data_IF_572271207443
#
_entry.id   IF_572271207443
#
_cell.length_a   1.000
_cell.length_b   1.000
_cell.length_c   1.000
_cell.angle_alpha   90.00
_cell.angle_beta   90.00
_cell.angle_gamma   90.00
#
_symmetry.space_group_name_H-M   'P 1'
#
loop_
_entity.id
_entity.type
_entity.pdbx_description
1 polymer ?
#
# COMPACT_ATOMS: atom_id res chain seq x y z
N UNK A 1 -3.44 22.75 30.31
CA UNK A 1 -2.55 23.18 29.40
C UNK A 1 -3.50 23.74 28.37
N UNK A 2 -3.93 23.07 27.87
CA UNK A 2 -4.75 23.87 26.95
C UNK A 2 -6.08 25.00 27.02
N UNK A 3 -6.73 24.57 28.32
CA UNK A 3 -7.48 25.79 28.76
C UNK A 3 -6.82 27.03 29.09
N UNK A 4 -5.02 26.30 29.88
CA UNK A 4 -4.68 27.88 30.03
C UNK A 4 -4.11 28.51 29.27
N UNK A 5 -4.11 27.83 27.73
CA UNK A 5 -3.69 28.37 26.54
C UNK A 5 -4.32 29.32 25.90
N UNK A 6 -5.75 29.33 26.29
CA UNK A 6 -6.76 29.48 25.47
C UNK A 6 -7.24 30.92 26.45
N UNK A 7 -6.63 31.22 28.02
CA UNK A 7 -7.53 31.87 29.06
C UNK A 7 -5.95 33.25 28.54
N UNK A 8 -4.76 32.60 28.31
CA UNK A 8 -3.69 33.74 28.21
C UNK A 8 -4.17 34.63 26.65
N UNK A 9 -4.75 33.72 25.98
CA UNK A 9 -4.90 34.36 24.39
C UNK A 9 -5.93 35.36 24.76
N UNK A 10 -6.51 35.29 26.17
CA UNK A 10 -8.03 35.75 26.33
C UNK A 10 -7.34 36.63 26.93
N UNK A 11 -6.78 36.95 27.83
CA UNK A 11 -6.38 37.89 29.09
C UNK A 11 -4.93 38.68 28.50
N UNK A 12 -4.08 38.59 27.87
CA UNK A 12 -2.79 39.24 27.54
C UNK A 12 -3.13 39.43 26.20
N UNK A 13 -2.86 41.12 26.10
CA UNK A 13 -3.21 41.62 24.56
C UNK A 13 -1.88 41.55 23.68
N UNK A 14 -0.41 41.10 24.48
CA UNK A 14 0.71 40.84 23.84
C UNK A 14 0.64 39.46 23.13
N UNK A 15 -0.10 38.39 23.14
CA UNK A 15 -0.49 37.19 22.45
C UNK A 15 -1.48 36.63 21.59
N UNK A 16 -2.21 38.17 21.39
CA UNK A 16 -3.01 38.48 20.38
C UNK A 16 -2.14 38.99 19.19
N UNK A 17 -1.32 39.89 18.98
CA UNK A 17 -0.67 40.71 18.18
C UNK A 17 0.66 39.50 17.90
N UNK A 18 0.75 38.76 18.79
CA UNK A 18 1.36 37.68 18.17
C UNK A 18 1.20 36.88 16.93
N UNK A 19 0.00 36.67 17.12
CA UNK A 19 -0.98 35.54 16.17
C UNK A 19 -0.49 34.16 16.46
N UNK A 20 -0.32 33.57 17.83
CA UNK A 20 0.71 32.32 17.55
C UNK A 20 -0.47 30.95 17.48
N UNK A 21 0.18 30.41 16.94
CA UNK A 21 -0.46 28.89 16.83
C UNK A 21 -0.11 27.75 18.40
N UNK A 22 -0.90 27.32 18.29
CA UNK A 22 -0.27 26.59 19.83
C UNK A 22 0.98 25.50 19.44
N UNK A 23 1.24 24.72 18.86
CA UNK A 23 2.74 24.50 18.15
C UNK A 23 3.42 25.23 18.49
N UNK A 24 3.19 26.70 18.05
CA UNK A 24 4.53 27.89 18.43
C UNK A 24 4.39 28.18 19.49
N UNK A 25 3.44 28.14 20.54
CA UNK A 25 3.53 28.71 21.77
C UNK A 25 4.40 28.16 22.93
N UNK A 26 5.35 27.03 22.47
CA UNK A 26 5.75 26.63 23.56
C UNK A 26 7.40 27.53 22.74
N UNK A 27 7.41 28.08 22.17
CA UNK A 27 8.36 29.28 22.06
C UNK A 27 8.75 30.66 22.78
N UNK A 28 8.01 30.64 23.16
CA UNK A 28 7.53 31.57 24.15
C UNK A 28 7.04 31.48 25.50
N UNK A 29 6.30 30.08 25.68
CA UNK A 29 5.58 30.37 27.07
C UNK A 29 6.15 28.72 27.57
N UNK A 30 6.30 28.61 28.92
CA UNK A 30 7.18 27.52 29.55
C UNK A 30 5.66 27.05 30.29
N UNK A 31 5.12 25.45 29.84
CA UNK A 31 4.17 25.17 31.01
C UNK A 31 5.08 24.74 32.22
N UNK A 32 4.23 25.14 33.46
CA UNK A 32 4.37 24.58 34.73
C UNK A 32 3.55 23.46 35.04
N UNK A 33 3.98 22.66 35.75
CA UNK A 33 2.63 21.53 35.91
C UNK A 33 2.77 21.63 37.26
N UNK A 34 3.25 22.40 38.04
CA UNK A 34 2.50 22.38 39.74
C UNK A 34 1.43 23.45 39.54
N UNK A 35 1.85 24.87 38.80
CA UNK A 35 0.92 25.90 38.91
C UNK A 35 -0.37 25.60 38.04
N UNK A 36 -0.07 24.60 37.11
CA UNK A 36 -1.14 24.43 35.83
C UNK A 36 -1.28 25.94 35.16
N UNK A 37 0.03 26.59 35.22
CA UNK A 37 0.22 28.06 34.37
C UNK A 37 1.11 27.70 33.08
N UNK A 38 0.76 28.77 31.75
CA UNK A 38 2.18 29.05 31.05
C UNK A 38 2.79 29.93 31.37
N UNK A 39 4.46 30.00 31.87
CA UNK A 39 5.29 30.62 32.05
C UNK A 39 5.89 31.61 30.97
N UNK A 40 6.13 32.59 31.25
CA UNK A 40 6.91 33.59 29.42
C UNK A 40 8.51 33.05 30.01
N UNK A 41 8.91 32.24 29.09
CA UNK A 41 9.93 32.31 28.81
C UNK A 41 11.43 33.37 28.65
N UNK A 42 11.92 33.37 29.89
CA UNK A 42 13.04 34.63 29.50
C UNK A 42 14.32 34.50 28.50
N UNK A 43 15.09 32.88 28.78
CA UNK A 43 15.98 33.30 27.55
C UNK A 43 15.79 31.86 27.11
N UNK A 44 16.25 31.29 25.70
CA UNK A 44 16.26 30.19 25.49
C UNK A 44 15.21 29.33 24.69
N UNK A 45 15.62 28.44 23.52
CA UNK A 45 14.85 28.05 22.45
C UNK A 45 14.05 26.96 23.39
N UNK A 46 12.85 26.60 22.83
CA UNK A 46 12.58 25.11 23.62
C UNK A 46 11.60 24.69 22.56
N UNK A 47 11.86 23.37 22.24
CA UNK A 47 10.80 22.21 21.36
C UNK A 47 10.20 21.95 22.11
N UNK A 48 8.48 21.98 22.10
CA UNK A 48 7.77 21.56 22.12
C UNK A 48 7.29 20.35 21.32
N UNK A 49 7.06 19.18 21.68
CA UNK A 49 6.58 17.73 20.85
C UNK A 49 5.19 17.72 20.98
N UNK A 50 4.06 17.81 19.96
CA UNK A 50 2.86 17.52 19.86
C UNK A 50 2.70 16.19 20.33
N UNK A 51 1.29 15.54 20.71
CA UNK A 51 1.30 14.14 20.50
C UNK A 51 0.58 14.11 19.48
N UNK A 52 0.89 12.53 18.99
CA UNK A 52 0.28 11.91 17.66
C UNK A 52 -1.29 11.81 18.14
N UNK A 53 -2.48 12.39 17.53
CA UNK A 53 -3.56 12.09 18.19
C UNK A 53 -3.55 11.34 16.52
N UNK A 54 -3.68 9.97 16.36
CA UNK A 54 -4.68 9.66 15.69
C UNK A 54 -6.42 9.55 14.87
N UNK A 55 -6.49 9.98 13.80
CA UNK A 55 -7.73 10.06 13.51
C UNK A 55 -9.00 9.02 14.01
N UNK A 56 -8.85 7.96 14.10
CA UNK A 56 -9.64 7.41 15.17
C UNK A 56 -10.28 8.11 16.51
N UNK A 57 -9.71 9.16 17.26
CA UNK A 57 -10.07 9.74 17.74
C UNK A 57 -11.27 11.09 17.73
N UNK A 58 -11.61 11.02 16.59
CA UNK A 58 -12.54 11.34 16.07
C UNK A 58 -12.34 13.51 16.53
N UNK A 59 -13.47 13.68 17.23
CA UNK A 59 -13.60 15.00 17.52
C UNK A 59 -12.03 15.81 17.95
N UNK A 60 -11.18 14.59 18.86
CA UNK A 60 -9.77 15.04 19.37
C UNK A 60 -8.65 14.98 18.34
N UNK A 61 -9.21 14.53 17.01
CA UNK A 61 -8.09 14.67 16.10
C UNK A 61 -8.67 15.94 15.40
N UNK A 62 -9.83 16.48 14.82
CA UNK A 62 -10.14 17.46 14.76
C UNK A 62 -9.66 19.18 15.30
N UNK A 63 -10.13 18.71 16.76
CA UNK A 63 -9.47 20.08 17.81
C UNK A 63 -7.92 20.14 17.52
N UNK A 64 -7.33 19.04 17.42
CA UNK A 64 -5.80 19.39 17.27
C UNK A 64 -5.34 19.40 15.75
N UNK A 65 -6.45 19.37 14.86
CA UNK A 65 -6.19 19.95 13.25
C UNK A 65 -6.41 21.79 13.46
N UNK A 66 -7.56 22.17 14.44
CA UNK A 66 -8.02 23.15 14.34
C UNK A 66 -7.00 23.94 15.16
N UNK A 67 -6.11 23.46 16.19
CA UNK A 67 -5.40 24.26 16.92
C UNK A 67 -3.92 24.62 16.50
N UNK A 68 -3.80 23.33 15.14
CA UNK A 68 -2.65 23.73 14.47
C UNK A 68 -2.43 24.58 13.36
N UNK A 69 -3.51 25.46 13.43
CA UNK A 69 -4.17 26.40 11.94
C UNK A 69 -4.78 27.54 12.63
N UNK A 70 -5.43 27.25 13.75
CA UNK A 70 -6.24 28.24 13.98
C UNK A 70 -5.25 29.32 14.85
N UNK A 71 -4.93 30.82 14.73
CA UNK A 71 -4.25 31.17 15.18
C UNK A 71 -4.86 32.20 16.55
N UNK A 72 -4.48 31.87 17.82
CA UNK A 72 -5.13 32.96 19.12
C UNK A 72 -6.21 32.15 19.75
N UNK A 73 -6.89 31.25 19.66
CA UNK A 73 -8.35 31.01 19.73
C UNK A 73 -8.14 31.26 20.78
N UNK A 74 -9.14 31.68 21.99
CA UNK A 74 -9.60 32.12 23.54
C UNK A 74 -10.73 31.00 23.87
N UNK A 75 -11.36 30.55 23.21
CA UNK A 75 -11.86 29.68 23.73
C UNK A 75 -12.20 28.21 22.87
N UNK A 76 -13.01 27.34 23.61
CA UNK A 76 -13.49 26.02 22.25
C UNK A 76 -13.88 26.59 21.57
N UNK A 77 -15.20 27.41 21.84
CA UNK A 77 -16.11 27.67 21.05
C UNK A 77 -15.86 28.83 20.11
N UNK A 78 -14.57 29.67 19.92
CA UNK A 78 -13.97 30.21 19.35
C UNK A 78 -13.61 29.47 18.37
N UNK A 79 -13.36 27.90 18.38
CA UNK A 79 -12.61 27.34 16.86
C UNK A 79 -13.84 26.96 16.64
N UNK A 80 -15.16 26.52 16.95
CA UNK A 80 -16.07 26.34 16.41
C UNK A 80 -16.66 27.70 15.45
N UNK A 81 -16.80 28.74 15.77
CA UNK A 81 -17.15 30.20 15.34
C UNK A 81 -16.52 30.25 13.87
N UNK A 82 -16.58 29.87 12.93
CA UNK A 82 -16.06 30.10 11.05
C UNK A 82 -17.01 31.44 10.44
N UNK A 83 -16.24 32.18 9.99
CA UNK A 83 -16.97 32.79 8.99
C UNK A 83 -17.88 33.14 9.66
N UNK A 84 -18.78 33.89 10.93
CA UNK A 84 -19.98 34.21 11.17
C UNK A 84 -21.27 33.21 11.38
N UNK A 85 -20.72 31.50 11.70
CA UNK A 85 -21.41 30.49 11.86
C UNK A 85 -20.77 29.68 12.80
N UNK A 86 -21.64 29.61 13.64
CA UNK A 86 -21.49 28.68 14.57
C UNK A 86 -21.79 27.22 14.34
N UNK A 87 -20.76 26.42 14.46
CA UNK A 87 -20.53 24.75 13.95
C UNK A 87 -20.28 24.25 15.79
N UNK A 88 -21.64 22.05 15.29
CA UNK A 88 -21.74 21.62 16.13
C UNK A 88 -20.75 20.60 16.42
N UNK A 89 -19.79 20.47 15.71
CA UNK A 89 -18.34 19.52 15.76
C UNK A 89 -17.31 20.52 15.42
N UNK A 90 -15.98 19.88 16.10
CA UNK A 90 -15.03 20.59 15.78
C UNK A 90 -14.55 19.78 14.27
N UNK A 91 -15.04 18.45 13.81
CA UNK A 91 -15.15 18.06 12.48
C UNK A 91 -15.77 19.27 11.34
N UNK A 92 -16.79 19.46 11.70
CA UNK A 92 -17.45 20.49 10.67
C UNK A 92 -16.85 21.79 10.52
N UNK A 93 -15.91 22.17 11.54
CA UNK A 93 -15.35 23.42 11.85
C UNK A 93 -13.93 23.53 10.82
N UNK A 94 -13.55 22.30 10.88
CA UNK A 94 -12.17 22.14 10.49
C UNK A 94 -12.75 22.03 8.96
N UNK A 95 -13.59 21.18 8.23
CA UNK A 95 -13.98 21.11 6.97
C UNK A 95 -14.32 22.78 6.21
N UNK A 96 -15.02 23.20 6.83
CA UNK A 96 -15.40 24.80 6.42
C UNK A 96 -14.02 25.79 6.11
N UNK A 97 -13.12 25.44 7.16
CA UNK A 97 -11.74 26.00 7.27
C UNK A 97 -10.84 25.73 5.46
N UNK A 98 -11.09 24.40 5.38
CA UNK A 98 -10.55 23.41 4.29
C UNK A 98 -9.61 23.21 5.08
N UNK A 99 -9.08 22.96 5.50
CA UNK A 99 -8.16 21.97 6.54
C UNK A 99 -8.16 20.34 6.94
N UNK A 100 -9.24 20.00 5.64
CA UNK A 100 -9.23 18.63 5.55
C UNK A 100 -8.79 18.49 4.07
N UNK A 101 -7.63 17.14 3.81
CA UNK A 101 -7.73 16.72 2.12
C UNK A 101 -8.79 17.14 1.55
N UNK A 102 -9.13 17.54 0.66
CA UNK A 102 -9.99 17.72 0.04
C UNK A 102 -10.23 15.88 -0.96
N UNK A 103 -11.48 15.43 -0.91
CA UNK A 103 -11.77 14.07 -1.51
C UNK A 103 -11.29 14.18 -2.81
N UNK A 104 -10.73 15.28 -3.35
CA UNK A 104 -10.62 15.48 -5.58
C UNK A 104 -9.69 14.62 -5.70
N UNK A 105 -8.90 14.03 -4.89
CA UNK A 105 -7.71 13.01 -5.15
C UNK A 105 -8.68 11.59 -4.81
N UNK A 106 -9.80 11.38 -3.92
CA UNK A 106 -10.46 10.21 -4.11
C UNK A 106 -11.29 9.91 -5.39
N UNK A 107 -11.80 11.42 -5.64
CA UNK A 107 -12.81 11.16 -6.80
C UNK A 107 -12.01 11.40 -7.97
N UNK A 108 -11.07 11.93 -8.19
CA UNK A 108 -9.58 11.64 -9.44
C UNK A 108 -9.78 10.09 -9.49
N UNK A 109 -9.09 9.46 -8.34
CA UNK A 109 -8.68 7.84 -8.44
C UNK A 109 -10.17 7.04 -8.77
N UNK A 110 -11.45 7.23 -8.58
CA UNK A 110 -12.59 6.42 -8.79
C UNK A 110 -12.93 6.99 -10.02
N UNK A 111 -12.85 8.02 -10.75
CA UNK A 111 -13.20 8.55 -12.38
C UNK A 111 -12.11 7.81 -12.98
N UNK A 112 -10.88 7.83 -12.46
CA UNK A 112 -9.81 6.61 -13.45
C UNK A 112 -10.20 5.62 -13.58
N UNK A 113 -10.34 4.76 -12.27
CA UNK A 113 -10.78 3.43 -12.12
C UNK A 113 -12.22 3.06 -12.89
N UNK A 114 -12.83 3.79 -12.70
CA UNK A 114 -14.45 3.63 -13.76
C UNK A 114 -13.87 3.32 -14.90
N UNK A 115 -12.90 3.92 -15.20
CA UNK A 115 -12.71 3.85 -17.23
C UNK A 115 -12.48 2.44 -17.50
N UNK A 116 -11.34 1.63 -16.73
CA UNK A 116 -11.30 0.25 -17.10
C UNK A 116 -11.24 -0.54 -16.07
N UNK A 117 -12.13 -0.88 -14.65
CA UNK A 117 -12.18 -1.64 -14.12
C UNK A 117 -13.15 -2.35 -14.05
N UNK A 118 -13.73 -3.29 -13.64
CA UNK A 118 -15.04 -4.26 -13.44
C UNK A 118 -15.52 -3.59 -12.01
N UNK A 119 -17.26 -3.90 -11.91
CA UNK A 119 -18.13 -3.08 -11.12
C UNK A 119 -17.19 -3.74 -9.31
N UNK A 120 -17.24 -5.30 -9.61
CA UNK A 120 -16.38 -6.00 -8.09
C UNK A 120 -14.85 -5.20 -7.62
N UNK A 121 -14.08 -4.95 -8.63
CA UNK A 121 -12.72 -4.34 -8.31
C UNK A 121 -13.38 -3.03 -7.79
N UNK A 122 -13.93 -2.28 -8.50
CA UNK A 122 -14.66 -0.87 -8.23
C UNK A 122 -15.26 -0.72 -6.32
N UNK A 123 -16.10 -1.79 -6.65
CA UNK A 123 -16.34 -2.15 -4.70
C UNK A 123 -15.16 -2.38 -3.73
N UNK A 124 -14.02 -2.91 -4.34
CA UNK A 124 -13.01 -3.52 -3.04
C UNK A 124 -11.90 -1.81 -3.17
N UNK A 125 -11.78 -1.17 -4.44
CA UNK A 125 -11.32 0.33 -4.59
C UNK A 125 -12.05 1.16 -3.58
N UNK A 126 -13.19 1.46 -3.68
CA UNK A 126 -13.85 2.23 -2.67
C UNK A 126 -13.87 1.70 -1.39
N UNK A 127 -13.94 0.40 -1.04
CA UNK A 127 -13.53 -0.01 0.36
C UNK A 127 -12.02 0.75 1.12
N UNK A 128 -11.01 0.29 0.39
CA UNK A 128 -9.85 0.43 0.45
C UNK A 128 -9.89 2.47 0.55
N UNK A 129 -10.28 3.07 0.17
CA UNK A 129 -10.42 4.46 0.01
C UNK A 129 -11.29 4.78 0.95
N UNK A 130 -12.17 3.97 1.54
CA UNK A 130 -13.24 4.22 2.70
C UNK A 130 -11.80 4.14 4.22
N UNK A 131 -11.58 3.42 4.23
CA UNK A 131 -10.34 3.13 5.38
C UNK A 131 -9.41 3.55 5.02
N UNK A 132 -8.69 4.09 3.96
CA UNK A 132 -6.95 4.41 4.14
C UNK A 132 -7.12 5.91 3.86
N UNK A 133 -7.91 6.29 3.21
CA UNK A 133 -8.30 8.04 2.62
C UNK A 133 -9.19 8.62 3.49
N UNK A 134 -10.05 7.90 4.42
CA UNK A 134 -10.85 7.97 5.56
C UNK A 134 -12.15 9.92 4.74
N UNK A 135 -12.71 9.65 3.47
CA UNK A 135 -13.28 10.63 2.80
C UNK A 135 -14.49 11.48 3.83
N UNK A 136 -14.59 12.56 3.64
CA UNK A 136 -14.85 14.09 4.59
C UNK A 136 -16.11 13.76 4.70
N UNK A 137 -17.01 13.25 3.31
CA UNK A 137 -18.59 12.49 3.74
C UNK A 137 -18.55 11.27 2.63
N UNK A 138 -18.30 10.15 3.69
CA UNK A 138 -18.38 8.39 3.22
C UNK A 138 -19.83 8.57 2.44
N UNK A 139 -21.08 9.00 2.93
CA UNK A 139 -22.59 8.74 2.02
C UNK A 139 -22.32 9.40 1.06
N UNK A 140 -22.30 10.63 0.57
CA UNK A 140 -22.23 11.75 -0.02
C UNK A 140 -21.16 10.76 -1.42
N UNK A 141 -19.90 10.14 -1.18
CA UNK A 141 -19.13 9.41 -2.00
C UNK A 141 -20.20 8.44 -2.29
N UNK A 142 -20.48 7.67 -1.94
CA UNK A 142 -21.39 6.30 -1.62
C UNK A 142 -21.95 6.66 -2.92
N UNK A 143 -22.65 7.66 -2.50
CA UNK A 143 -24.05 8.10 -3.92
C UNK A 143 -23.78 8.59 -5.23
N UNK A 144 -22.54 8.78 -5.25
CA UNK A 144 -21.72 9.54 -6.28
C UNK A 144 -21.26 8.61 -7.45
N UNK A 145 -20.76 7.09 -6.62
CA UNK A 145 -20.24 5.91 -7.70
C UNK A 145 -21.23 4.80 -7.60
N UNK A 146 -22.37 4.78 -7.16
CA UNK A 146 -23.59 3.56 -6.22
C UNK A 146 -23.66 2.78 -7.88
N UNK A 147 -24.16 3.70 -8.55
CA UNK A 147 -24.63 3.40 -9.98
C UNK A 147 -23.75 2.67 -10.81
N UNK A 148 -22.19 3.28 -10.57
CA UNK A 148 -21.17 2.46 -11.56
C UNK A 148 -20.77 1.40 -10.93
N UNK A 149 -20.68 1.40 -9.56
CA UNK A 149 -20.49 0.27 -8.74
C UNK A 149 -21.58 -1.03 -8.84
N UNK A 150 -22.78 -0.74 -8.68
CA UNK A 150 -24.07 -1.91 -8.60
C UNK A 150 -24.25 -2.20 -10.49
N UNK A 151 -23.54 -1.68 -11.68
CA UNK A 151 -23.51 -2.28 -12.81
C UNK A 151 -23.84 -3.89 -13.05
N UNK A 152 -22.99 -4.21 -12.31
CA UNK A 152 -23.06 -6.21 -12.18
C UNK A 152 -24.49 -6.80 -11.97
N UNK A 153 -24.76 -6.29 -10.87
CA UNK A 153 -25.69 -6.66 -10.25
C UNK A 153 -27.27 -6.13 -11.11
N UNK A 154 -27.43 -4.99 -11.72
CA UNK A 154 -28.47 -4.63 -12.72
C UNK A 154 -28.30 -5.28 -13.95
N UNK A 155 -27.35 -5.68 -14.52
CA UNK A 155 -27.14 -6.56 -15.86
C UNK A 155 -27.82 -8.23 -15.34
N UNK A 156 -27.85 -8.26 -13.64
CA UNK A 156 -28.31 -9.62 -13.38
C UNK A 156 -29.94 -9.39 -12.90
N UNK A 157 -30.46 -8.35 -12.65
CA UNK A 157 -31.53 -7.80 -11.93
C UNK A 157 -32.58 -8.37 -14.13
N UNK A 158 -31.90 -7.56 -15.20
CA UNK A 158 -33.10 -8.03 -16.11
C UNK A 158 -32.71 -9.49 -16.37
N UNK A 159 -32.78 -10.39 -15.53
CA UNK A 159 -32.60 -11.80 -15.39
C UNK A 159 -33.40 -12.54 -14.44
N UNK A 160 -33.71 -11.99 -13.28
CA UNK A 160 -34.25 -12.08 -12.25
C UNK A 160 -35.13 -11.15 -11.19
N UNK A 161 -35.34 -10.41 -11.37
CA UNK A 161 -36.74 -9.42 -11.08
C UNK A 161 -35.80 -8.94 -9.44
N UNK A 162 -34.95 -8.64 -9.43
CA UNK A 162 -34.29 -8.46 -8.27
C UNK A 162 -35.13 -7.23 -7.69
N UNK A 163 -34.92 -6.68 -6.05
CA UNK A 163 -35.70 -5.53 -5.58
C UNK A 163 -34.21 -4.46 -5.44
N UNK A 164 -34.80 -3.38 -5.35
CA UNK A 164 -33.48 -2.49 -5.43
C UNK A 164 -32.80 -2.32 -4.20
N UNK A 165 -33.94 -2.90 -2.76
CA UNK A 165 -32.76 -3.19 -1.38
C UNK A 165 -31.90 -4.17 -1.12
N UNK A 166 -32.41 -5.94 -2.13
CA UNK A 166 -31.41 -6.54 -2.05
C UNK A 166 -30.70 -6.62 -3.18
N UNK A 167 -30.17 -5.40 -4.16
CA UNK A 167 -29.01 -5.12 -4.54
C UNK A 167 -28.19 -4.27 -3.69
N UNK A 168 -29.06 -3.32 -2.99
CA UNK A 168 -28.28 -2.40 -1.77
C UNK A 168 -27.30 -3.19 -0.73
N UNK A 169 -28.27 -4.26 -0.49
CA UNK A 169 -27.85 -5.36 0.26
C UNK A 169 -26.50 -6.09 -0.42
N UNK A 170 -26.65 -6.61 -1.57
CA UNK A 170 -25.62 -7.29 -2.04
C UNK A 170 -24.09 -6.76 -2.37
N UNK A 171 -24.41 -5.47 -2.78
CA UNK A 171 -23.37 -4.04 -2.62
C UNK A 171 -22.85 -4.09 -1.75
N UNK A 172 -23.48 -3.40 -0.43
CA UNK A 172 -23.06 -3.33 1.07
C UNK A 172 -22.52 -4.88 1.38
N UNK A 173 -23.05 -6.00 1.07
CA UNK A 173 -22.55 -7.49 1.24
C UNK A 173 -20.08 -7.17 0.52
N UNK A 174 -21.11 -6.57 -0.94
CA UNK A 174 -19.55 -7.10 -1.58
C UNK A 174 -18.42 -5.67 -0.53
N UNK A 175 -19.01 -5.20 -0.46
CA UNK A 175 -17.87 -4.17 0.16
C UNK A 175 -17.03 -4.62 1.56
N UNK A 176 -18.38 -5.22 2.68
CA UNK A 176 -18.15 -5.25 3.69
C UNK A 176 -17.07 -6.50 3.83
N UNK A 177 -17.49 -7.69 2.51
CA UNK A 177 -16.28 -8.43 2.90
C UNK A 177 -14.65 -7.74 2.58
N UNK A 178 -14.63 -6.94 1.68
CA UNK A 178 -12.79 -6.06 1.75
C UNK A 178 -12.75 -5.37 2.99
N UNK A 179 -13.86 -5.24 3.29
CA UNK A 179 -13.46 -4.06 5.32
C UNK A 179 -13.09 -5.28 6.05
N UNK A 180 -14.05 -6.06 6.14
CA UNK A 180 -13.23 -7.23 7.13
C UNK A 180 -11.89 -7.89 7.26
N UNK A 181 -11.91 -7.68 5.84
CA UNK A 181 -10.27 -8.32 5.17
C UNK A 181 -9.56 -6.85 6.07
N UNK A 182 -9.70 -5.95 5.66
CA UNK A 182 -8.88 -4.66 7.02
C UNK A 182 -9.15 -4.52 8.55
N UNK A 183 -10.06 -5.54 9.02
CA UNK A 183 -10.65 -5.75 10.30
C UNK A 183 -11.02 -4.57 10.83
N UNK A 184 -12.62 -4.05 9.51
CA UNK A 184 -13.36 -3.36 9.49
C UNK A 184 -14.96 -3.90 9.26
N UNK A 185 -15.74 -2.71 9.65
CA UNK A 185 -16.98 -3.37 9.18
C UNK A 185 -17.92 -2.11 8.68
N UNK A 186 -18.87 -2.54 7.53
CA UNK A 186 -19.31 -1.57 6.81
C UNK A 186 -20.11 -0.52 7.48
N UNK A 187 -20.80 -1.07 8.75
CA UNK A 187 -21.45 -0.07 9.36
C UNK A 187 -20.39 1.00 10.22
N UNK A 188 -19.36 0.84 10.03
CA UNK A 188 -18.43 1.88 11.08
C UNK A 188 -18.65 3.47 9.77
N UNK A 189 -18.69 3.12 8.45
CA UNK A 189 -19.37 4.23 7.63
C UNK A 189 -20.17 5.30 7.39
N UNK A 190 -21.51 4.32 7.97
CA UNK A 190 -22.95 4.90 7.97
C UNK A 190 -22.97 5.36 6.58
N UNK A 191 -22.72 4.48 5.37
CA UNK A 191 -23.26 4.61 3.83
C UNK A 191 -24.47 4.54 3.49
N UNK A 192 -25.18 4.12 4.81
CA UNK A 192 -26.60 3.91 4.20
C UNK A 192 -27.78 4.11 5.36
N UNK A 193 -28.62 4.59 5.46
CA UNK A 193 -29.23 4.90 6.97
C UNK A 193 -30.04 3.60 7.81
N UNK A 194 -29.97 2.48 6.99
CA UNK A 194 -30.14 1.29 8.37
C UNK A 194 -28.74 0.62 8.30
N UNK A 195 -28.76 0.29 9.11
CA UNK A 195 -27.49 -1.34 9.95
C UNK A 195 -27.73 -2.26 8.76
N UNK A 196 -26.59 -2.89 7.96
CA UNK A 196 -26.25 -4.07 7.76
C UNK A 196 -25.97 -5.26 8.71
N UNK A 197 -26.86 -6.14 8.28
CA UNK A 197 -26.67 -7.44 9.18
C UNK A 197 -26.15 -8.59 8.26
N UNK A 198 -25.15 -9.70 8.64
CA UNK A 198 -24.91 -10.47 8.32
C UNK A 198 -26.03 -11.54 8.38
N UNK A 199 -26.73 -12.42 8.03
CA UNK A 199 -27.82 -13.54 8.66
C UNK A 199 -26.51 -15.14 9.00
N UNK A 200 -26.31 -15.39 10.31
CA UNK A 200 -25.43 -16.70 10.84
C UNK A 200 -25.40 -17.35 9.51
N UNK A 201 -26.81 -17.90 9.05
CA UNK A 201 -27.18 -18.68 8.23
C UNK A 201 -26.52 -18.63 6.81
N UNK A 202 -26.01 -17.40 5.91
CA UNK A 202 -25.18 -16.91 5.30
C UNK A 202 -23.96 -17.69 5.40
N UNK A 203 -23.14 -17.30 6.88
CA UNK A 203 -22.14 -17.80 7.16
C UNK A 203 -21.50 -18.70 7.18
N UNK A 204 -22.34 -20.05 7.30
CA UNK A 204 -22.34 -21.21 7.22
C UNK A 204 -22.26 -21.78 5.47
N UNK A 205 -23.04 -21.27 4.41
CA UNK A 205 -23.55 -21.13 3.65
C UNK A 205 -21.68 -20.53 2.62
N UNK A 206 -21.49 -19.69 3.51
CA UNK A 206 -20.07 -18.80 2.76
C UNK A 206 -18.94 -19.73 2.48
N UNK A 207 -18.75 -20.42 3.45
CA UNK A 207 -17.16 -21.41 2.97
C UNK A 207 -17.93 -22.56 1.82
N UNK A 208 -19.06 -23.22 1.73
CA UNK A 208 -19.64 -23.75 0.64
C UNK A 208 -19.94 -23.56 -0.08
N UNK A 209 -20.26 -22.33 -0.44
CA UNK A 209 -20.89 -21.24 -1.46
C UNK A 209 -19.66 -20.40 -1.99
N UNK A 210 -18.86 -19.87 -0.96
CA UNK A 210 -17.22 -19.65 -2.18
C UNK A 210 -16.39 -20.56 -2.34
N UNK A 211 -16.36 -21.73 -2.13
CA UNK A 211 -16.30 -23.42 -3.12
C UNK A 211 -16.89 -23.27 -4.31
N UNK A 212 -18.37 -23.58 -4.14
CA UNK A 212 -19.35 -23.71 -5.17
C UNK A 212 -19.72 -22.60 -5.70
N UNK A 213 -19.76 -20.78 -5.97
CA UNK A 213 -19.78 -20.17 -6.58
C UNK A 213 -18.48 -19.21 -6.89
N UNK A 214 -17.57 -20.09 -6.73
CA UNK A 214 -16.77 -19.59 -8.48
C UNK A 214 -17.97 -18.97 -9.26
N UNK A 215 -18.02 -17.77 -9.51
CA UNK A 215 -18.47 -17.22 -10.78
C UNK A 215 -18.53 -18.06 -11.89
N UNK A 216 -19.91 -18.94 -12.39
CA UNK A 216 -19.46 -19.61 -13.37
C UNK A 216 -18.70 -18.85 -14.39
N UNK A 217 -18.35 -17.76 -14.89
CA UNK A 217 -17.96 -17.26 -15.92
C UNK A 217 -16.70 -17.21 -15.76
N UNK A 218 -15.54 -17.64 -14.49
CA UNK A 218 -14.26 -17.47 -14.31
C UNK A 218 -13.91 -19.31 -14.20
N UNK A 219 -14.78 -19.75 -13.55
CA UNK A 219 -14.11 -21.68 -14.12
C UNK A 219 -14.97 -21.82 -15.43
N UNK A 220 -15.82 -20.73 -16.26
CA UNK A 220 -15.92 -21.12 -17.45
C UNK A 220 -14.73 -20.87 -18.56
N UNK A 221 -14.06 -19.11 -18.29
CA UNK A 221 -13.42 -19.35 -18.40
C UNK A 221 -11.70 -19.47 -18.77
N UNK A 222 -11.91 -20.17 -17.55
CA UNK A 222 -10.68 -21.38 -17.70
C UNK A 222 -10.85 -22.47 -18.58
N UNK A 223 -12.09 -23.17 -18.31
CA UNK A 223 -12.75 -24.67 -19.11
C UNK A 223 -11.95 -23.74 -20.48
N UNK A 224 -12.64 -22.82 -20.76
CA UNK A 224 -12.47 -22.45 -22.42
C UNK A 224 -11.50 -22.22 -22.87
N UNK A 225 -10.46 -21.72 -21.82
CA UNK A 225 -8.91 -20.92 -22.30
C UNK A 225 -8.19 -22.47 -22.48
N UNK A 226 -7.64 -22.05 -23.73
CA UNK A 226 -6.40 -23.38 -24.15
C UNK A 226 -4.85 -23.00 -24.05
N UNK A 227 -4.98 -21.70 -23.30
CA UNK A 227 -2.71 -21.74 -22.96
C UNK A 227 -3.43 -20.68 -22.38
N UNK A 228 -2.69 -20.69 -20.84
CA UNK A 228 -1.93 -20.25 -19.90
C UNK A 228 -0.97 -19.52 -19.41
N UNK A 229 -0.64 -18.41 -19.21
CA UNK A 229 0.64 -18.05 -19.47
C UNK A 229 0.78 -17.22 -17.91
N UNK A 230 2.02 -17.56 -17.06
CA UNK A 230 2.50 -17.42 -15.81
C UNK A 230 3.61 -16.87 -15.72
N UNK A 231 3.47 -15.48 -15.81
CA UNK A 231 4.79 -14.73 -15.75
C UNK A 231 5.19 -14.47 -14.19
N UNK A 232 6.35 -14.55 -14.50
CA UNK A 232 7.05 -14.71 -12.85
C UNK A 232 7.29 -15.95 -11.88
N UNK A 233 6.64 -16.85 -12.25
CA UNK A 233 6.72 -18.10 -11.70
C UNK A 233 7.96 -18.77 -11.05
N UNK A 234 8.75 -18.11 -10.96
CA UNK A 234 10.12 -18.16 -9.84
C UNK A 234 10.23 -17.63 -9.31
N UNK A 235 9.06 -16.81 -8.75
CA UNK A 235 9.06 -16.30 -7.09
C UNK A 235 7.73 -17.24 -6.48
N UNK A 236 7.50 -17.95 -6.95
CA UNK A 236 6.01 -19.01 -6.90
C UNK A 236 6.60 -20.34 -5.88
N UNK A 237 5.80 -19.95 -4.87
CA UNK A 237 6.47 -21.92 -3.92
C UNK A 237 6.01 -22.96 -5.05
N UNK A 238 6.28 -24.25 -5.18
CA UNK A 238 6.20 -25.31 -5.94
C UNK A 238 5.04 -26.10 -5.58
N UNK A 239 4.03 -25.96 -4.38
CA UNK A 239 2.73 -25.81 -3.76
C UNK A 239 1.90 -25.48 -4.38
N UNK A 240 1.86 -24.17 -5.07
CA UNK A 240 1.01 -22.96 -5.37
C UNK A 240 0.95 -23.77 -7.09
N UNK A 241 2.15 -24.06 -7.32
CA UNK A 241 1.72 -24.83 -9.27
C UNK A 241 1.25 -26.03 -8.88
N UNK A 242 1.07 -27.24 -7.84
CA UNK A 242 0.75 -28.05 -7.59
C UNK A 242 -0.90 -27.82 -7.67
N UNK A 243 -0.89 -27.00 -6.56
CA UNK A 243 -2.77 -26.25 -6.59
C UNK A 243 -3.16 -26.26 -7.96
N UNK A 244 -2.33 -25.12 -8.89
CA UNK A 244 -2.83 -25.03 -9.75
C UNK A 244 -3.05 -26.48 -10.73
N UNK A 245 -2.31 -27.07 -10.88
CA UNK A 245 -2.22 -28.32 -11.45
C UNK A 245 -3.46 -29.39 -11.23
N UNK A 246 -3.82 -29.20 -9.83
CA UNK A 246 -5.14 -30.01 -9.23
C UNK A 246 -6.45 -29.06 -8.99
N UNK A 247 -6.05 -28.13 -9.13
CA UNK A 247 -7.35 -27.01 -9.99
C UNK A 247 -7.84 -26.96 -11.04
N UNK A 248 -6.58 -27.49 -12.28
CA UNK A 248 -7.08 -27.55 -13.46
C UNK A 248 -7.18 -28.69 -13.84
N UNK A 249 -6.96 -29.82 -13.50
CA UNK A 249 -7.23 -31.15 -13.66
C UNK A 249 -9.48 -31.46 -13.35
N UNK A 250 -9.43 -30.71 -11.99
CA UNK A 250 -10.41 -31.05 -11.67
C UNK A 250 -11.74 -30.30 -12.18
N UNK A 251 -11.23 -28.75 -12.74
CA UNK A 251 -12.33 -28.38 -13.74
C UNK A 251 -12.44 -28.38 -14.71
N UNK A 252 -11.45 -29.15 -15.65
CA UNK A 252 -11.83 -29.42 -16.82
C UNK A 252 -11.99 -31.01 -17.10
N UNK A 253 -12.56 -32.09 -15.99
CA UNK A 253 -12.43 -33.21 -15.88
C UNK A 253 -11.78 -33.73 -16.34
N UNK A 254 -10.12 -33.51 -16.51
CA UNK A 254 -9.12 -34.38 -16.97
C UNK A 254 -8.07 -34.23 -15.87
N UNK A 255 -7.24 -35.56 -15.97
CA UNK A 255 -6.13 -36.14 -14.71
C UNK A 255 -4.76 -36.03 -15.84
N UNK A 256 -4.80 -35.18 -16.89
CA UNK A 256 -3.53 -34.98 -17.52
C UNK A 256 -3.00 -33.71 -16.96
N UNK A 257 -1.61 -33.43 -17.04
CA UNK A 257 -0.84 -32.24 -16.56
C UNK A 257 -1.72 -30.89 -16.99
N UNK A 258 -1.73 -29.95 -15.99
CA UNK A 258 -2.75 -28.65 -15.84
C UNK A 258 -3.98 -29.03 -16.54
N UNK A 259 -4.68 -30.46 -16.67
CA UNK A 259 -6.24 -30.30 -17.09
C UNK A 259 -6.02 -30.08 -18.46
N UNK A 260 -4.97 -31.04 -19.48
CA UNK A 260 -4.61 -30.90 -20.49
C UNK A 260 -4.34 -29.49 -21.34
N UNK A 261 -4.52 -28.38 -20.06
CA UNK A 261 -4.18 -26.80 -21.13
C UNK A 261 -2.70 -26.47 -21.04
N UNK A 262 -2.14 -25.95 -22.17
CA UNK A 262 -0.97 -25.39 -22.44
C UNK A 262 -0.42 -24.22 -21.58
N UNK A 263 0.32 -24.45 -20.32
CA UNK A 263 0.40 -23.83 -19.87
C UNK A 263 2.13 -23.03 -19.79
N UNK A 264 2.24 -22.10 -20.05
CA UNK A 264 3.64 -21.39 -20.38
C UNK A 264 4.24 -20.57 -19.02
N UNK A 265 5.26 -21.01 -18.45
CA UNK A 265 5.95 -20.37 -17.47
C UNK A 265 7.13 -19.32 -17.82
N UNK A 266 6.48 -18.08 -17.39
CA UNK A 266 7.59 -17.43 -17.71
C UNK A 266 8.49 -16.95 -16.58
N UNK A 267 9.56 -16.41 -15.96
CA UNK A 267 10.37 -16.25 -14.80
C UNK A 267 11.72 -15.85 -15.15
N UNK A 268 12.55 -15.19 -14.57
CA UNK A 268 14.03 -15.06 -14.87
C UNK A 268 14.61 -15.80 -13.29
N UNK A 269 14.95 -16.97 -13.48
CA UNK A 269 15.60 -17.67 -12.15
C UNK A 269 17.09 -16.83 -11.13
N UNK A 270 17.35 -15.89 -12.07
CA UNK A 270 18.86 -15.09 -11.44
C UNK A 270 17.86 -14.08 -10.22
N UNK A 271 16.75 -14.16 -10.46
CA UNK A 271 15.88 -13.45 -9.49
C UNK A 271 15.62 -13.85 -8.21
N UNK A 272 15.27 -13.10 -7.22
CA UNK A 272 14.90 -14.20 -5.79
C UNK A 272 14.43 -15.26 -5.72
N UNK A 273 14.23 -16.17 -5.09
CA UNK A 273 13.90 -17.06 -4.87
C UNK A 273 12.49 -17.29 -3.84
N UNK A 274 11.23 -17.97 -3.73
CA UNK A 274 10.17 -18.19 -3.10
C UNK A 274 10.31 -17.28 -1.60
N UNK A 275 9.88 -16.97 -0.81
CA UNK A 275 10.24 -16.29 0.19
C UNK A 275 9.67 -17.05 1.23
N UNK A 276 10.44 -17.76 1.97
CA UNK A 276 9.89 -18.83 2.94
C UNK A 276 11.05 -18.17 4.45
N UNK A 277 9.27 -17.70 4.97
CA UNK A 277 9.59 -16.88 6.44
C UNK A 277 10.48 -18.11 7.41
N UNK A 278 11.45 -17.03 7.90
CA UNK A 278 12.26 -17.89 8.82
C UNK A 278 12.84 -19.17 8.40
N UNK A 279 12.52 -19.17 6.65
CA UNK A 279 13.76 -20.58 6.18
C UNK A 279 15.46 -19.86 5.73
N UNK A 280 15.76 -21.23 6.06
CA UNK A 280 17.31 -21.44 5.70
C UNK A 280 17.30 -21.38 4.17
N UNK A 281 18.32 -21.16 3.18
CA UNK A 281 18.66 -21.21 1.95
C UNK A 281 18.34 -22.83 1.50
N UNK A 282 18.51 -23.33 1.88
CA UNK A 282 18.03 -25.26 1.22
C UNK A 282 16.58 -25.19 1.72
N UNK A 283 15.70 -24.66 2.39
CA UNK A 283 14.45 -24.61 2.55
C UNK A 283 13.83 -23.71 1.74
N UNK A 284 14.15 -22.64 0.85
CA UNK A 284 13.74 -21.77 -0.11
C UNK A 284 14.08 -22.28 -1.32
N UNK A 285 15.33 -22.99 -1.84
CA UNK A 285 15.49 -24.04 -2.79
C UNK A 285 14.03 -25.26 -3.17
N UNK A 286 14.02 -25.87 -1.94
CA UNK A 286 13.37 -27.10 -1.71
C UNK A 286 11.52 -26.39 -2.09
N UNK A 287 11.58 -24.89 -1.25
CA UNK A 287 10.37 -24.44 -2.06
C UNK A 287 10.04 -23.81 -3.36
N UNK A 288 10.73 -23.74 -4.43
CA UNK A 288 11.19 -23.25 -5.42
C UNK A 288 10.91 -24.62 -6.33
N UNK A 289 10.29 -23.82 -7.79
CA UNK A 289 9.47 -24.88 -8.90
C UNK A 289 10.29 -26.00 -9.26
N UNK A 290 11.98 -25.63 -9.44
CA UNK A 290 13.21 -26.48 -9.79
C UNK A 290 12.75 -28.17 -8.62
N UNK A 291 12.41 -27.92 -7.90
CA UNK A 291 12.29 -29.22 -6.80
C UNK A 291 10.71 -29.63 -6.49
N UNK A 292 9.75 -29.08 -8.01
CA UNK A 292 9.01 -30.24 -7.79
C UNK A 292 8.87 -31.04 -8.44
N UNK A 293 7.95 -31.88 -8.05
CA UNK A 293 7.80 -33.03 -9.19
C UNK A 293 7.56 -32.87 -10.63
N UNK A 294 6.76 -31.86 -10.63
CA UNK A 294 5.85 -31.69 -12.00
C UNK A 294 7.52 -30.99 -13.13
N UNK A 295 8.22 -29.96 -12.89
CA UNK A 295 9.20 -29.88 -13.10
C UNK A 295 10.39 -30.55 -14.47
N UNK A 296 10.13 -31.74 -13.85
CA UNK A 296 10.59 -32.92 -15.24
C UNK A 296 9.59 -33.23 -16.32
N UNK A 297 8.86 -32.84 -16.37
CA UNK A 297 7.51 -32.74 -17.64
C UNK A 297 7.83 -31.48 -17.81
N UNK A 298 8.07 -30.39 -17.68
CA UNK A 298 8.30 -28.94 -18.26
C UNK A 298 9.44 -29.08 -19.31
N UNK A 299 8.87 -28.53 -20.33
CA UNK A 299 10.23 -28.12 -21.74
C UNK A 299 10.11 -26.82 -21.23
N UNK A 300 12.03 -27.00 -21.39
CA UNK A 300 12.82 -25.72 -20.85
C UNK A 300 12.93 -24.90 -21.95
N UNK A 301 12.64 -23.62 -22.14
CA UNK A 301 13.02 -22.64 -23.64
C UNK A 301 13.77 -21.70 -22.65
N UNK A 302 14.68 -21.52 -23.29
CA UNK A 302 16.03 -19.89 -22.79
C UNK A 302 16.05 -19.17 -23.57
N UNK A 303 15.52 -18.06 -22.77
CA UNK A 303 16.06 -16.66 -23.90
C UNK A 303 17.05 -16.01 -23.53
N UNK A 304 18.28 -15.46 -24.13
CA UNK A 304 19.57 -15.19 -24.37
C UNK A 304 19.58 -13.56 -24.76
N UNK A 305 18.41 -12.64 -25.17
CA UNK A 305 19.38 -11.54 -25.32
C UNK A 305 18.71 -10.83 -24.55
N UNK A 306 19.58 -9.77 -24.31
CA UNK A 306 19.12 -9.02 -23.42
C UNK A 306 18.06 -7.87 -23.65
N UNK A 307 16.73 -7.33 -23.80
CA UNK A 307 16.79 -6.73 -24.61
C UNK A 307 16.31 -5.22 -24.03
N UNK A 308 17.13 -5.34 -22.71
CA UNK A 308 17.05 -3.89 -21.73
C UNK A 308 18.23 -3.17 -21.76
N UNK A 309 19.44 -3.82 -21.92
CA UNK A 309 20.33 -2.94 -21.86
C UNK A 309 21.39 -3.74 -22.84
N UNK A 310 20.59 -3.52 -24.08
CA UNK A 310 21.23 -3.41 -25.58
C UNK A 310 22.96 -2.67 -26.04
N UNK A 311 22.63 -1.63 -25.43
CA UNK A 311 23.19 -0.62 -26.18
C UNK A 311 25.04 -0.38 -25.27
N UNK A 312 24.83 -1.06 -23.88
CA UNK A 312 25.93 -1.48 -23.19
C UNK A 312 26.68 -2.44 -22.84
N UNK A 313 27.34 -3.49 -23.57
CA UNK A 313 27.51 -4.61 -23.53
C UNK A 313 28.15 -4.92 -22.34
N UNK A 314 28.74 -4.13 -22.18
CA UNK A 314 29.97 -4.50 -20.61
C UNK A 314 29.25 -4.42 -19.49
N UNK A 315 28.14 -3.60 -19.21
CA UNK A 315 27.10 -3.82 -18.12
C UNK A 315 26.24 -4.67 -18.51
N UNK A 316 25.89 -5.52 -19.54
CA UNK A 316 25.36 -7.02 -19.78
C UNK A 316 26.02 -7.80 -19.61
N UNK A 317 27.50 -7.94 -19.28
CA UNK A 317 28.41 -8.65 -19.45
C UNK A 317 28.54 -9.01 -17.34
N UNK A 318 28.78 -7.52 -17.24
CA UNK A 318 28.43 -7.56 -15.57
C UNK A 318 27.44 -8.17 -14.69
N UNK A 319 25.85 -7.62 -15.42
CA UNK A 319 24.69 -8.14 -14.96
C UNK A 319 24.39 -9.41 -15.17
N UNK A 320 25.04 -10.45 -15.72
CA UNK A 320 25.05 -11.77 -16.12
C UNK A 320 26.07 -12.38 -15.39
N UNK A 321 27.46 -12.09 -15.42
CA UNK A 321 27.98 -12.67 -14.42
C UNK A 321 27.65 -12.60 -13.04
N UNK A 322 26.91 -11.21 -12.25
CA UNK A 322 26.53 -11.34 -11.12
C UNK A 322 24.88 -12.10 -11.32
N UNK A 323 23.75 -12.47 -11.75
CA UNK A 323 22.95 -13.53 -12.15
C UNK A 323 23.61 -14.85 -12.01
N UNK A 324 24.30 -15.24 -12.50
CA UNK A 324 24.99 -16.39 -12.95
C UNK A 324 25.70 -16.80 -11.38
N UNK A 325 26.03 -15.89 -10.59
CA UNK A 325 26.96 -16.60 -9.84
C UNK A 325 28.38 -16.45 -9.53
N UNK A 326 28.58 -16.08 -10.72
CA UNK A 326 30.00 -16.29 -11.44
C UNK A 326 31.03 -14.76 -11.59
N UNK A 327 30.36 -14.02 -10.53
CA UNK A 327 31.52 -12.81 -10.26
C UNK A 327 32.29 -13.16 -9.63
N UNK A 328 33.83 -12.70 -9.57
CA UNK A 328 34.93 -12.70 -8.61
C UNK A 328 34.68 -12.26 -7.37
N UNK A 329 34.30 -12.83 -6.36
CA UNK A 329 34.20 -12.87 -4.68
C UNK A 329 35.94 -12.30 -4.20
N UNK A 330 36.03 -11.66 -3.31
CA UNK A 330 37.38 -11.54 -2.17
C UNK A 330 37.16 -13.26 -1.46
N UNK A 331 37.87 -13.38 -0.22
CA UNK A 331 38.24 -14.10 0.35
C UNK A 331 37.13 -13.78 1.58
N UNK A 332 36.24 -13.04 1.62
CA UNK A 332 34.82 -12.68 2.72
C UNK A 332 33.81 -12.70 1.60
N UNK A 333 33.29 -13.39 0.40
CA UNK A 333 32.55 -13.31 -0.45
C UNK A 333 32.17 -12.12 -0.94
N UNK A 334 33.01 -11.46 -0.86
CA UNK A 334 32.30 -9.82 -1.59
C UNK A 334 32.52 -9.47 -2.99
N UNK A 335 31.87 -8.58 -3.55
CA UNK A 335 31.54 -8.78 -5.13
C UNK A 335 32.39 -7.44 -4.91
N UNK A 336 33.28 -7.01 -6.12
CA UNK A 336 33.81 -5.79 -6.49
C UNK A 336 32.86 -4.90 -7.48
N UNK A 337 32.03 -3.59 -7.00
CA UNK A 337 31.58 -3.26 -7.90
C UNK A 337 32.32 -2.30 -8.59
N UNK A 338 32.22 -1.79 -9.72
CA UNK A 338 33.19 -0.92 -10.89
C UNK A 338 32.97 0.33 -10.68
N UNK A 339 34.40 0.79 -10.54
CA UNK A 339 34.41 2.14 -10.19
C UNK A 339 33.53 3.24 -10.84
N UNK A 340 32.86 3.05 -11.84
CA UNK A 340 32.33 4.51 -12.11
C UNK A 340 30.50 4.15 -11.80
N UNK A 341 30.63 3.20 -11.16
CA UNK A 341 29.08 3.17 -10.53
C UNK A 341 29.48 3.39 -9.03
N UNK A 342 30.21 3.72 -8.49
CA UNK A 342 30.39 4.08 -6.91
C UNK A 342 30.53 5.50 -6.50
N UNK A 343 29.36 5.82 -5.34
CA UNK A 343 29.23 7.38 -5.00
C UNK A 343 30.92 7.71 -3.70
N UNK A 344 31.33 7.90 -4.21
CA UNK A 344 32.36 8.71 -2.92
C UNK A 344 32.00 9.59 -1.79
N UNK A 345 30.98 10.58 -2.07
CA UNK A 345 30.04 11.48 -1.22
C UNK A 345 28.99 12.31 -1.66
N UNK A 346 28.27 11.62 -0.70
CA UNK A 346 26.70 12.19 -1.04
C UNK A 346 26.23 13.50 -0.14
N UNK A 347 25.62 14.22 -1.08
CA UNK A 347 24.90 15.37 -1.01
C UNK A 347 23.85 15.07 -0.16
N UNK A 348 23.02 15.51 0.88
CA UNK A 348 21.93 15.05 1.79
C UNK A 348 20.66 15.36 0.83
N UNK A 349 20.58 14.76 -0.15
CA UNK A 349 19.00 14.58 -1.05
C UNK A 349 18.90 12.77 -1.40
N UNK A 350 17.90 12.22 -0.72
CA UNK A 350 17.33 11.23 -1.61
C UNK A 350 16.36 10.03 -1.15
N UNK A 351 15.15 10.19 -2.07
CA UNK A 351 14.11 8.98 -1.25
C UNK A 351 14.06 7.63 -1.33
N UNK A 352 13.28 7.63 0.00
CA UNK A 352 12.93 5.97 0.53
C UNK A 352 12.45 4.99 -0.88
N UNK A 353 12.49 3.76 -1.47
CA UNK A 353 11.75 3.13 -1.39
C UNK A 353 12.40 1.68 -0.87
N UNK A 354 11.97 0.49 -0.59
CA UNK A 354 12.00 -1.05 -0.47
C UNK A 354 12.44 -1.91 -1.43
N UNK A 355 13.26 -2.28 -1.25
CA UNK A 355 13.76 -3.19 -2.73
C UNK A 355 13.21 -4.11 -3.16
N UNK A 356 12.25 -5.16 -2.30
CA UNK A 356 11.23 -5.95 -2.83
C UNK A 356 10.00 -5.22 -3.16
N UNK A 357 9.56 -4.02 -3.32
CA UNK A 357 8.60 -3.51 -3.79
C UNK A 357 9.07 -2.86 -5.76
N UNK A 358 10.40 -2.70 -5.89
CA UNK A 358 10.78 -2.47 -7.44
C UNK A 358 11.03 -3.34 -8.38
N UNK A 359 10.35 -4.81 -8.07
CA UNK A 359 10.45 -5.77 -9.02
C UNK A 359 9.64 -5.45 -10.25
N UNK A 360 10.11 -5.87 -11.45
CA UNK A 360 9.22 -5.53 -12.80
C UNK A 360 9.39 -4.20 -13.70
N UNK A 361 10.04 -3.15 -12.43
CA UNK A 361 9.60 -1.64 -12.93
C UNK A 361 11.50 -1.80 -13.93
N UNK A 362 11.05 -0.15 -15.08
CA UNK A 362 12.15 -0.16 -15.28
C UNK A 362 12.32 1.09 -14.73
N UNK A 363 13.91 1.75 -14.53
CA UNK A 363 14.38 3.05 -13.99
C UNK A 363 15.32 3.76 -15.00
N UNK A 364 15.22 4.93 -14.78
CA UNK A 364 15.85 5.36 -15.40
C UNK A 364 17.66 5.80 -14.64
N UNK A 365 17.71 6.35 -13.03
CA UNK A 365 18.66 6.33 -12.93
C UNK A 365 18.18 4.99 -11.38
N UNK A 366 19.18 4.30 -11.12
CA UNK A 366 19.38 3.25 -9.78
C UNK A 366 19.99 3.67 -8.65
N UNK A 367 19.92 4.23 -7.88
CA UNK A 367 20.69 4.70 -6.17
C UNK A 367 20.42 3.35 -5.25
N UNK A 368 21.43 2.57 -5.14
CA UNK A 368 21.94 1.79 -4.60
C UNK A 368 22.28 2.19 -3.13
N UNK A 369 21.60 1.86 -2.02
CA UNK A 369 22.28 2.29 -0.55
C UNK A 369 22.40 1.14 -0.02
N UNK A 370 23.77 0.94 0.47
CA UNK A 370 24.30 -0.28 1.20
C UNK A 370 24.74 0.05 2.70
N UNK A 371 23.91 -0.20 3.57
CA UNK A 371 24.12 0.05 4.83
C UNK A 371 24.99 -0.80 5.63
N UNK A 372 24.98 -2.00 5.26
CA UNK A 372 25.63 -3.40 5.43
C UNK A 372 25.77 -4.40 4.48
N UNK A 373 26.40 -5.02 4.47
CA UNK A 373 26.63 -6.56 3.33
C UNK A 373 25.22 -7.24 3.53
N UNK A 374 24.50 -7.02 2.62
CA UNK A 374 23.19 -8.38 2.81
C UNK A 374 23.10 -8.33 1.40
N UNK A 375 22.90 -9.07 0.73
CA UNK A 375 22.17 -9.87 -0.26
C UNK A 375 22.11 -11.53 0.10
N UNK A 376 20.88 -11.44 0.58
CA UNK A 376 20.49 -12.95 -0.11
C UNK A 376 20.24 -12.96 -1.74
N UNK A 377 20.74 -14.21 -1.98
CA UNK A 377 20.53 -14.77 -3.52
C UNK A 377 19.73 -13.71 -4.80
N UNK A 378 19.68 -13.14 -5.64
CA UNK A 378 19.20 -12.97 -6.47
C UNK A 378 18.69 -10.82 -6.23
N UNK A 379 19.29 -10.57 -5.21
CA UNK A 379 19.01 -9.19 -4.49
C UNK A 379 19.58 -8.03 -5.83
N UNK A 380 21.44 -8.25 -5.55
CA UNK A 380 21.82 -7.04 -6.03
C UNK A 380 21.98 -8.05 -7.76
N UNK A 381 21.38 -8.65 -8.52
CA UNK A 381 21.08 -8.65 -10.20
C UNK A 381 19.60 -7.81 -10.18
N UNK A 382 18.93 -8.13 -9.21
CA UNK A 382 17.53 -7.48 -9.18
C UNK A 382 17.65 -6.23 -9.59
N UNK A 383 18.11 -5.48 -8.29
CA UNK A 383 18.83 -3.89 -8.04
C UNK A 383 19.34 -3.33 -9.44
N UNK A 384 20.20 -3.92 -9.81
CA UNK A 384 21.36 -3.70 -11.19
C UNK A 384 20.08 -3.85 -12.29
N UNK A 385 19.60 -5.07 -12.53
CA UNK A 385 19.09 -4.94 -13.56
C UNK A 385 17.29 -3.99 -14.02
N UNK A 386 17.39 -3.07 -12.97
CA UNK A 386 16.18 -1.61 -13.29
C UNK A 386 16.82 -0.91 -14.00
N UNK A 387 18.01 -0.67 -14.21
CA UNK A 387 19.00 0.28 -15.38
C UNK A 387 19.05 -0.16 -17.06
N UNK A 388 19.11 0.83 -17.70
CA UNK A 388 19.31 0.13 -19.10
C UNK A 388 20.86 0.51 -19.19
N UNK A 389 21.79 1.02 -18.01
CA UNK A 389 22.79 1.00 -18.73
C UNK A 389 23.61 1.35 -17.15
N UNK A 390 24.84 0.85 -17.22
CA UNK A 390 25.36 0.92 -15.91
C UNK A 390 26.00 2.38 -15.64
N UNK A 391 26.08 3.47 -16.54
CA UNK A 391 26.19 4.84 -16.52
C UNK A 391 25.48 5.61 -15.36
N UNK A 392 24.11 4.60 -15.16
CA UNK A 392 22.92 5.86 -14.44
C UNK A 392 22.65 4.60 -13.04
N UNK A 393 23.45 3.75 -12.53
CA UNK A 393 23.74 3.31 -11.37
C UNK A 393 24.83 3.68 -10.54
N UNK A 394 23.92 3.76 -9.67
CA UNK A 394 24.82 4.85 -8.39
C UNK A 394 24.81 3.73 -7.42
N UNK A 395 26.34 3.37 -6.88
CA UNK A 395 26.25 2.85 -5.36
C UNK A 395 26.65 3.48 -4.41
N UNK A 396 26.06 3.77 -3.39
CA UNK A 396 26.54 4.44 -2.25
C UNK A 396 27.10 3.45 -1.06
N UNK A 397 28.64 3.24 -0.88
CA UNK A 397 29.05 2.55 0.32
C UNK A 397 29.69 3.18 1.58
N UNK A 398 28.68 3.08 2.30
CA UNK A 398 29.35 3.87 3.89
C UNK A 398 30.38 2.69 4.49
N UNK A 399 31.05 2.44 4.96
CA UNK A 399 32.11 2.01 5.70
C UNK A 399 31.56 2.30 7.16
N UNK A 400 31.64 0.96 8.01
CA UNK A 400 30.51 0.89 9.56
C UNK A 400 31.85 1.93 10.06
N UNK A 401 31.01 2.71 10.53
CA UNK A 401 31.65 3.85 11.64
C UNK A 401 31.56 3.33 12.61
N UNK A 402 32.72 2.72 12.89
CA UNK A 402 33.00 2.40 14.41
C UNK A 402 32.46 3.57 15.50
N UNK A 403 31.10 3.18 16.17
CA UNK A 403 29.96 3.63 17.35
C UNK A 403 29.06 3.67 16.39
N UNK A 404 28.21 2.58 16.41
CA UNK A 404 27.07 2.26 16.88
C UNK A 404 26.56 1.69 17.80
N UNK A 405 26.19 1.97 19.07
CA UNK A 405 26.07 1.02 20.39
C UNK A 405 24.69 -0.25 20.18
#
# INVERSE_FOLDING_TARGET
>A
MLTEFFNINATDPKTRDLKLLYKEFHRYYLWDSQMRTWNKIKKGTVIGRLSIVNPIKNERYYLRVLLNNVQSPTSFDSLLYVNGVYCKSFQKAAHIRRLLQDDNDIDKTMEEAFTYRMPSELRSLFATLLHYCKPSDPPKLFNAYYEHMAKDFRNTQSKLNISEEQIILKFLHGINDTLESLGKNVNEYNLVPFKYVTSDFESFTREIAHERNIPNSEAELIRTSKIIIWDEVTMAEKSVIHALNHLLQELCNNKSLFGGKLVVFGGDFRQVLPVVPRGTGKEQIDASIISSTIWKDIRKLKLTDNMRVKDDPTFIDFLMRIGNGREPTNEKGEIRIPQPMIIINPSPIVFRNDHNKSQGQTLWYVGLYLKQPIFCHGQLYVALSRAKTGKYVKVLIIPPTCHDP
#
